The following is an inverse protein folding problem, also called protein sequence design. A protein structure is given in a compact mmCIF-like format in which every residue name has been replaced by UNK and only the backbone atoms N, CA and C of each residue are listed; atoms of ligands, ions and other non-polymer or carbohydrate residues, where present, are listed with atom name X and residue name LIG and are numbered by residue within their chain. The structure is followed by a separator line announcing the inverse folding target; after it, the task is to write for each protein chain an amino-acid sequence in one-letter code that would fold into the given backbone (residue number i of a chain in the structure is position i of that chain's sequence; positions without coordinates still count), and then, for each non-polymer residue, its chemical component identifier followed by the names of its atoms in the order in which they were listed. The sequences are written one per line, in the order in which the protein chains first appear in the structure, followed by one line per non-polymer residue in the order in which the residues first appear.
data_IF_861225202475
#
_entry.id   IF_861225202475
#
_cell.length_a   1.000
_cell.length_b   1.000
_cell.length_c   1.000
_cell.angle_alpha   90.00
_cell.angle_beta   90.00
_cell.angle_gamma   90.00
#
_symmetry.space_group_name_H-M   'P 1'
#
loop_
_entity.id
_entity.type
_entity.pdbx_description
1 polymer ?
#
# COMPACT_ATOMS: atom_id res chain seq x y z
N UNK A 1 -8.14 -44.17 5.02
CA UNK A 1 -7.75 -42.75 4.16
C UNK A 1 -7.20 -41.59 4.54
N UNK A 2 -6.21 -41.09 4.04
CA UNK A 2 -4.88 -40.63 4.54
C UNK A 2 -5.12 -39.05 4.50
N UNK A 3 -5.91 -38.57 6.27
CA UNK A 3 -6.10 -37.59 6.47
C UNK A 3 -4.50 -36.44 6.42
N UNK A 4 -4.45 -35.68 5.28
CA UNK A 4 -3.32 -34.96 5.41
C UNK A 4 -3.46 -34.37 6.46
N UNK A 5 -3.93 -33.62 7.27
CA UNK A 5 -4.39 -32.84 8.72
C UNK A 5 -4.96 -33.62 9.79
N UNK A 6 -3.92 -34.37 10.84
CA UNK A 6 -3.69 -34.96 12.19
C UNK A 6 -4.05 -33.73 13.00
N UNK A 7 -4.86 -34.58 14.07
CA UNK A 7 -5.09 -33.97 15.70
C UNK A 7 -3.88 -33.51 16.01
N UNK A 8 -2.74 -33.18 15.72
CA UNK A 8 -1.74 -32.78 16.22
C UNK A 8 -1.43 -31.22 14.91
N UNK A 9 -1.83 -31.58 13.95
CA UNK A 9 -2.05 -30.34 12.87
C UNK A 9 -2.97 -29.34 13.50
N UNK A 10 -4.44 -29.97 14.09
CA UNK A 10 -5.28 -28.87 14.16
C UNK A 10 -5.04 -28.09 15.54
N UNK A 11 -4.29 -29.38 16.60
CA UNK A 11 -3.71 -28.50 17.98
C UNK A 11 -2.76 -27.03 17.26
N UNK A 12 -1.56 -27.90 16.81
CA UNK A 12 -0.85 -26.64 16.15
C UNK A 12 -1.52 -25.18 15.99
N UNK A 13 -2.44 -25.39 15.04
CA UNK A 13 -2.53 -24.63 14.08
C UNK A 13 -3.98 -23.59 15.15
N UNK A 14 -4.79 -24.01 15.72
CA UNK A 14 -5.73 -23.60 17.03
C UNK A 14 -4.30 -22.62 18.01
N UNK A 15 -2.90 -23.44 18.35
CA UNK A 15 -2.04 -22.38 19.22
C UNK A 15 -1.78 -21.51 18.90
N UNK A 16 -1.56 -21.38 17.31
CA UNK A 16 -0.55 -20.30 16.67
C UNK A 16 -1.68 -19.17 16.04
N UNK A 17 -2.84 -19.45 15.48
CA UNK A 17 -3.82 -18.63 14.85
C UNK A 17 -4.25 -18.08 16.96
N UNK A 18 -4.73 -18.14 17.24
CA UNK A 18 -5.05 -17.55 18.75
C UNK A 18 -4.04 -16.86 19.21
N UNK A 19 -2.95 -17.48 19.46
CA UNK A 19 -1.34 -16.57 19.51
C UNK A 19 -1.90 -15.34 18.71
N UNK A 20 -1.81 -15.26 17.51
CA UNK A 20 -1.19 -14.57 16.55
C UNK A 20 -2.42 -13.39 16.75
N UNK A 21 -3.67 -13.62 16.84
CA UNK A 21 -5.17 -12.76 16.73
C UNK A 21 -5.37 -12.05 18.05
N UNK A 22 -4.60 -12.42 19.28
CA UNK A 22 -4.15 -12.48 20.54
C UNK A 22 -3.21 -11.25 20.56
N UNK A 23 -2.15 -11.84 19.81
CA UNK A 23 -1.14 -10.77 19.66
C UNK A 23 -1.06 -9.30 19.00
N UNK A 24 -1.88 -9.57 17.98
CA UNK A 24 -2.70 -8.40 17.21
C UNK A 24 -3.41 -7.75 17.84
N UNK A 25 -4.40 -7.97 18.40
CA UNK A 25 -5.10 -7.33 19.59
C UNK A 25 -4.64 -6.35 20.48
N UNK A 26 -3.38 -7.25 21.18
CA UNK A 26 -2.49 -6.20 21.84
C UNK A 26 -1.90 -4.90 21.18
N UNK A 27 -1.61 -5.02 20.13
CA UNK A 27 -1.03 -4.72 19.43
C UNK A 27 -1.69 -3.35 18.97
N UNK A 28 -2.83 -3.17 18.32
CA UNK A 28 -3.85 -2.62 18.37
C UNK A 28 -4.26 -1.90 19.47
N UNK A 29 -4.10 -2.40 20.02
CA UNK A 29 -4.74 -1.28 21.60
C UNK A 29 -3.99 -0.17 21.92
N UNK A 30 -2.37 -1.03 21.97
CA UNK A 30 -1.40 0.29 22.18
C UNK A 30 -1.41 1.47 21.33
N UNK A 31 -1.50 0.72 19.51
CA UNK A 31 -1.29 1.47 18.72
C UNK A 31 -2.12 2.88 19.05
N UNK A 32 -3.94 1.92 19.69
CA UNK A 32 -4.77 3.55 19.08
C UNK A 32 -4.62 3.91 20.19
N UNK A 33 -4.25 3.65 21.13
CA UNK A 33 -3.97 4.66 22.52
C UNK A 33 -2.98 5.70 22.01
N UNK A 34 -1.96 4.84 21.67
CA UNK A 34 -0.63 6.18 20.78
C UNK A 34 -1.00 7.27 20.17
N UNK A 35 -1.96 7.23 18.98
CA UNK A 35 -3.06 7.46 17.96
C UNK A 35 -3.83 8.67 18.58
N UNK A 36 -3.93 8.06 19.55
CA UNK A 36 -5.31 9.26 20.32
C UNK A 36 -4.44 10.12 20.97
N UNK A 37 -3.69 9.91 21.50
CA UNK A 37 -2.74 10.78 22.40
C UNK A 37 -1.83 11.71 21.35
N UNK A 38 -1.29 11.40 20.43
CA UNK A 38 -1.13 12.29 19.31
C UNK A 38 -2.31 13.06 18.89
N UNK A 39 -3.13 12.71 18.63
CA UNK A 39 -4.42 13.50 17.79
C UNK A 39 -5.26 14.08 18.54
N UNK A 40 -5.09 14.13 19.80
CA UNK A 40 -6.07 14.26 21.38
C UNK A 40 -6.50 16.00 20.82
N UNK A 41 -5.51 16.65 20.64
CA UNK A 41 -5.76 18.09 20.56
C UNK A 41 -6.66 18.35 18.96
N UNK A 42 -6.01 17.91 17.99
CA UNK A 42 -6.49 18.30 17.12
C UNK A 42 -7.71 17.75 16.54
N UNK A 43 -8.34 16.38 17.53
CA UNK A 43 -10.08 16.34 17.38
C UNK A 43 -10.61 16.62 18.57
N UNK A 44 -10.27 18.15 19.35
CA UNK A 44 -11.07 18.69 19.81
C UNK A 44 -10.93 19.92 19.34
N UNK A 45 -10.05 20.46 18.48
CA UNK A 45 -9.93 22.23 17.78
C UNK A 45 -10.87 21.59 16.35
N UNK A 46 -10.83 20.66 15.80
CA UNK A 46 -11.57 20.63 14.72
C UNK A 46 -12.97 20.26 14.58
N UNK A 47 -13.45 20.84 13.54
CA UNK A 47 -15.13 20.32 13.34
C UNK A 47 -15.40 19.06 13.23
N UNK A 48 -15.01 18.07 13.31
CA UNK A 48 -15.21 16.35 13.49
C UNK A 48 -16.12 15.66 14.15
N UNK A 49 -16.76 15.12 13.92
CA UNK A 49 -17.79 14.12 14.32
C UNK A 49 -17.19 13.16 15.63
N UNK A 50 -18.11 13.22 16.88
CA UNK A 50 -17.06 11.52 17.27
C UNK A 50 -17.82 10.30 17.05
N UNK A 51 -18.97 10.33 16.13
CA UNK A 51 -19.14 9.70 15.53
C UNK A 51 -17.94 9.46 14.03
N UNK A 52 -17.47 10.09 13.54
CA UNK A 52 -16.60 10.03 12.69
C UNK A 52 -15.08 9.45 13.13
N UNK A 53 -14.76 9.83 14.15
CA UNK A 53 -13.58 9.66 14.86
C UNK A 53 -13.78 8.07 15.10
N UNK A 54 -15.00 7.64 15.76
CA UNK A 54 -14.97 6.00 16.43
C UNK A 54 -15.56 4.95 15.03
N UNK A 55 -16.35 5.75 14.28
CA UNK A 55 -16.81 4.73 13.12
C UNK A 55 -15.83 4.58 12.03
N UNK A 56 -15.55 5.38 11.66
CA UNK A 56 -14.89 5.69 10.61
C UNK A 56 -13.37 5.89 10.64
N UNK A 57 -12.52 6.73 11.53
CA UNK A 57 -11.19 6.84 11.92
C UNK A 57 -10.86 5.68 12.28
N UNK A 58 -10.88 5.14 13.53
CA UNK A 58 -10.39 4.21 14.25
C UNK A 58 -10.31 2.95 13.63
N UNK A 59 -11.40 1.93 13.27
CA UNK A 59 -11.31 1.07 12.37
C UNK A 59 -10.50 1.29 11.34
N UNK A 60 -10.60 2.00 10.20
CA UNK A 60 -9.70 2.49 9.17
C UNK A 60 -8.21 2.99 9.56
N UNK A 61 -7.60 2.78 10.57
CA UNK A 61 -6.50 3.08 11.26
C UNK A 61 -6.01 1.68 11.92
N UNK A 62 -7.12 0.75 12.61
CA UNK A 62 -6.90 -0.48 12.66
C UNK A 62 -6.18 -1.19 11.66
N UNK A 63 -7.09 -1.20 10.53
CA UNK A 63 -6.93 -1.66 9.78
C UNK A 63 -5.49 -1.82 9.10
N UNK A 64 -5.17 -0.19 8.74
CA UNK A 64 -4.20 0.30 8.26
C UNK A 64 -2.61 -0.19 8.84
N UNK A 65 -2.75 -0.19 10.12
CA UNK A 65 -1.47 0.02 11.56
C UNK A 65 -1.49 -1.71 11.35
N UNK A 66 -2.75 -2.67 11.60
CA UNK A 66 -2.63 -4.10 11.79
C UNK A 66 -2.07 -4.83 10.60
N UNK A 67 -2.82 -3.95 9.81
CA UNK A 67 -1.62 -4.71 7.96
C UNK A 67 0.06 -4.45 8.48
N UNK A 68 0.19 -3.34 8.70
CA UNK A 68 1.37 -2.87 9.08
C UNK A 68 2.27 -4.05 10.08
N UNK A 69 1.71 -4.36 10.85
CA UNK A 69 2.04 -5.32 12.03
C UNK A 69 2.30 -6.68 11.33
N UNK A 70 1.43 -6.36 10.62
CA UNK A 70 0.48 -8.40 10.09
C UNK A 70 2.10 -9.52 10.52
N UNK A 71 2.91 -9.24 9.55
CA UNK A 71 4.34 -9.93 9.33
C UNK A 71 4.69 -9.94 10.91
N UNK A 72 5.14 -9.05 11.47
CA UNK A 72 5.99 -8.93 12.37
C UNK A 72 5.23 -9.44 13.98
N UNK A 73 3.62 -9.44 13.85
CA UNK A 73 3.23 -10.54 15.19
C UNK A 73 2.82 -12.06 14.33
N UNK A 74 3.32 -11.71 13.06
CA UNK A 74 3.28 -13.42 13.00
C UNK A 74 4.48 -14.13 13.69
N UNK A 75 5.45 -13.44 13.45
CA UNK A 75 7.17 -13.72 13.93
C UNK A 75 6.74 -13.89 15.11
N UNK A 76 6.48 -12.86 15.86
CA UNK A 76 6.14 -12.74 16.86
C UNK A 76 4.82 -13.79 17.80
N UNK A 77 3.99 -14.23 17.38
CA UNK A 77 3.24 -15.40 17.92
C UNK A 77 3.39 -16.64 17.46
N UNK A 78 4.78 -17.03 16.38
CA UNK A 78 4.91 -18.13 16.22
C UNK A 78 5.65 -18.56 17.15
N UNK A 79 6.75 -18.20 17.51
CA UNK A 79 7.64 -17.91 18.44
C UNK A 79 7.51 -17.98 19.90
N UNK A 80 6.18 -17.23 20.20
CA UNK A 80 5.76 -17.04 21.17
C UNK A 80 4.77 -18.67 22.08
N UNK A 81 4.09 -19.04 21.06
CA UNK A 81 3.43 -20.05 21.09
C UNK A 81 4.38 -21.85 21.00
N UNK A 82 5.72 -21.14 19.87
CA UNK A 82 6.49 -22.38 19.97
C UNK A 82 7.18 -22.75 20.78
N UNK A 83 7.56 -21.69 21.52
CA UNK A 83 9.04 -21.50 22.73
C UNK A 83 8.43 -22.02 24.17
N UNK A 84 6.72 -21.60 24.01
CA UNK A 84 6.07 -22.34 25.29
C UNK A 84 5.85 -23.76 25.20
N UNK A 85 5.47 -24.34 23.73
CA UNK A 85 5.43 -25.79 23.87
C UNK A 85 6.79 -26.56 23.30
N UNK A 86 8.01 -25.67 23.36
CA UNK A 86 9.12 -26.00 23.69
C UNK A 86 9.48 -26.58 25.18
N UNK A 87 9.16 -25.45 26.15
CA UNK A 87 9.11 -25.36 27.35
C UNK A 87 8.74 -26.37 27.69
N UNK A 88 7.33 -26.45 27.73
CA UNK A 88 6.79 -27.70 28.24
C UNK A 88 7.06 -28.84 27.55
N UNK A 89 7.62 -29.51 27.01
CA UNK A 89 8.71 -30.15 26.56
C UNK A 89 7.76 -31.03 25.54
N UNK A 90 6.29 -30.38 24.77
CA UNK A 90 5.66 -31.13 23.94
C UNK A 90 6.35 -31.39 22.29
N UNK A 91 7.36 -30.61 22.00
CA UNK A 91 8.10 -30.57 21.08
C UNK A 91 8.78 -31.16 21.25
N UNK A 92 9.84 -31.86 22.24
CA UNK A 92 10.73 -33.02 22.70
C UNK A 92 9.85 -34.18 22.19
N UNK A 93 8.56 -34.21 23.23
CA UNK A 93 7.73 -35.94 23.19
C UNK A 93 7.01 -36.15 21.58
N UNK A 94 6.65 -34.94 21.00
CA UNK A 94 6.57 -35.20 19.46
C UNK A 94 7.64 -35.62 18.86
N UNK A 95 8.72 -35.40 19.08
CA UNK A 95 10.08 -35.97 18.48
C UNK A 95 10.65 -37.27 18.93
N UNK A 96 9.96 -37.43 19.65
CA UNK A 96 10.28 -38.86 20.34
C UNK A 96 9.34 -39.82 20.34
N UNK A 97 8.08 -39.69 19.64
CA UNK A 97 7.19 -40.50 18.81
C UNK A 97 7.74 -40.43 17.73
N UNK A 98 8.46 -40.26 17.25
CA UNK A 98 8.47 -40.54 15.91
C UNK A 98 8.53 -38.90 14.49
N UNK A 99 8.00 -38.57 15.08
CA UNK A 99 7.52 -37.51 14.28
C UNK A 99 8.77 -36.66 13.54
N UNK A 100 8.78 -36.39 12.50
CA UNK A 100 9.84 -35.63 11.76
C UNK A 100 9.56 -34.05 11.98
N UNK A 101 10.80 -33.53 11.92
CA UNK A 101 10.83 -32.05 11.75
C UNK A 101 9.57 -31.36 11.14
N UNK A 102 10.21 -31.97 9.51
CA UNK A 102 9.49 -31.92 8.39
C UNK A 102 7.76 -31.67 8.50
N UNK A 103 7.59 -32.79 9.53
CA UNK A 103 5.88 -33.34 9.97
C UNK A 103 5.51 -31.67 10.51
N UNK A 104 5.85 -31.47 11.31
CA UNK A 104 5.60 -30.80 12.53
C UNK A 104 5.46 -29.24 11.74
N UNK A 105 6.44 -29.11 10.51
CA UNK A 105 6.82 -27.82 10.26
C UNK A 105 5.57 -27.60 9.00
N UNK A 106 4.38 -29.09 8.54
CA UNK A 106 3.19 -28.90 7.84
C UNK A 106 2.12 -27.84 8.45
N UNK A 107 2.04 -28.38 9.74
CA UNK A 107 1.10 -27.46 10.84
C UNK A 107 1.35 -26.36 10.72
N UNK A 108 2.69 -25.24 10.28
CA UNK A 108 2.63 -24.16 11.16
C UNK A 108 2.39 -23.94 9.37
N UNK A 109 2.66 -23.89 8.08
CA UNK A 109 2.73 -24.07 7.17
C UNK A 109 1.28 -23.77 6.37
N UNK A 110 -0.01 -24.60 7.00
CA UNK A 110 -1.00 -24.60 7.07
C UNK A 110 -1.79 -22.96 7.94
N UNK A 111 -1.41 -22.88 8.85
CA UNK A 111 -1.20 -21.80 9.14
C UNK A 111 -0.80 -20.23 8.74
N UNK A 112 0.18 -20.71 8.44
CA UNK A 112 0.83 -19.35 7.60
C UNK A 112 -0.07 -19.17 6.30
N UNK A 113 -0.08 -20.46 5.91
CA UNK A 113 -1.22 -20.19 4.52
C UNK A 113 -2.51 -19.61 5.02
N UNK A 114 -2.82 -20.06 5.63
CA UNK A 114 -4.15 -18.97 5.62
C UNK A 114 -3.77 -17.91 6.68
N UNK A 115 -3.05 -17.46 7.07
CA UNK A 115 -2.98 -16.22 7.23
C UNK A 115 -2.85 -15.20 6.03
N UNK A 116 -1.63 -15.86 5.41
CA UNK A 116 -1.11 -15.38 4.23
C UNK A 116 -2.41 -14.58 3.22
N UNK A 117 -3.42 -16.13 2.89
CA UNK A 117 -4.46 -15.63 2.31
C UNK A 117 -5.36 -14.29 2.44
N UNK A 118 -5.43 -14.78 3.79
CA UNK A 118 -6.40 -13.69 4.53
C UNK A 118 -5.87 -12.36 4.56
N UNK A 119 -4.80 -12.37 4.64
CA UNK A 119 -3.66 -10.96 4.42
C UNK A 119 -3.66 -10.88 2.71
N UNK A 120 -3.68 -11.03 1.77
CA UNK A 120 -3.83 -10.91 0.67
C UNK A 120 -5.16 -10.47 0.72
N UNK A 121 -6.01 -10.60 0.53
CA UNK A 121 -7.47 -10.59 0.48
C UNK A 121 -7.42 -8.69 1.40
N UNK A 122 -6.89 -8.99 2.40
CA UNK A 122 -6.71 -7.42 3.00
C UNK A 122 -6.36 -6.24 2.21
N UNK A 123 -5.12 -6.61 2.01
CA UNK A 123 -4.22 -5.73 0.96
C UNK A 123 -4.56 -5.15 -0.35
N UNK A 124 -5.58 -6.45 -0.98
CA UNK A 124 -5.56 -5.55 -2.32
C UNK A 124 -6.72 -5.28 -2.14
N UNK A 125 -8.00 -5.39 -1.14
CA UNK A 125 -9.48 -5.02 -1.45
C UNK A 125 -10.06 -4.18 0.01
N UNK A 126 -9.62 -4.21 1.23
CA UNK A 126 -9.96 -4.03 2.55
C UNK A 126 -9.56 -3.14 2.97
N UNK A 127 -7.90 -2.96 3.19
CA UNK A 127 -6.82 -1.82 3.56
C UNK A 127 -7.16 -0.70 2.71
N UNK A 128 -7.30 -0.82 1.27
CA UNK A 128 -7.06 0.36 0.75
C UNK A 128 -8.54 1.38 1.08
N UNK A 129 -9.69 0.64 0.82
CA UNK A 129 -11.12 0.93 1.47
C UNK A 129 -10.79 2.13 2.95
N UNK A 130 -10.50 1.20 3.92
CA UNK A 130 -10.03 1.78 5.15
C UNK A 130 -8.96 3.20 5.02
N UNK A 131 -7.98 2.86 4.67
CA UNK A 131 -6.69 3.43 4.11
C UNK A 131 -7.55 5.24 3.29
N UNK A 132 -8.70 4.77 2.58
CA UNK A 132 -9.50 5.82 2.22
C UNK A 132 -9.71 6.55 3.21
N UNK A 133 -10.65 5.53 3.85
CA UNK A 133 -11.55 6.89 4.65
C UNK A 133 -10.51 7.45 5.71
N UNK A 134 -9.65 7.13 6.44
CA UNK A 134 -8.60 7.01 6.95
C UNK A 134 -7.88 8.78 6.80
N UNK A 135 -7.14 8.93 5.23
CA UNK A 135 -6.59 9.87 4.47
C UNK A 135 -7.85 10.94 4.32
N UNK A 136 -8.80 10.75 4.06
CA UNK A 136 -10.12 11.39 4.08
C UNK A 136 -9.89 12.31 5.31
N UNK A 137 -10.04 12.00 6.07
CA UNK A 137 -10.36 12.48 7.61
C UNK A 137 -8.82 13.67 7.91
N UNK A 138 -7.93 12.47 7.68
CA UNK A 138 -6.45 12.94 8.29
C UNK A 138 -6.00 14.45 6.58
N UNK A 139 -6.33 14.22 5.76
CA UNK A 139 -6.13 15.57 4.26
C UNK A 139 -7.17 16.87 4.65
N UNK A 140 -8.53 16.10 5.95
CA UNK A 140 -9.17 17.71 5.90
C UNK A 140 -9.38 18.22 7.09
N UNK A 141 -8.65 17.70 8.10
CA UNK A 141 -9.28 18.18 9.18
C UNK A 141 -7.60 18.08 10.10
N UNK A 142 -6.75 17.21 9.98
CA UNK A 142 -5.37 16.66 10.98
C UNK A 142 -4.55 17.17 10.12
N UNK A 143 -3.83 17.34 8.91
CA UNK A 143 -2.71 17.54 7.58
C UNK A 143 -3.40 17.88 6.55
N UNK A 144 -4.01 19.84 6.52
CA UNK A 144 -4.19 20.08 5.21
C UNK A 144 -3.76 20.13 4.00
N UNK A 145 -2.09 20.07 4.69
CA UNK A 145 -0.89 20.63 3.64
C UNK A 145 -0.77 19.35 3.09
N UNK A 146 -0.74 18.00 2.93
CA UNK A 146 -0.43 16.80 2.80
C UNK A 146 -0.46 16.73 1.24
N UNK A 147 -1.62 18.05 0.45
CA UNK A 147 -1.97 17.88 -0.84
C UNK A 147 -1.08 18.81 -1.27
N UNK A 148 -0.01 18.17 -2.18
CA UNK A 148 0.92 18.48 -3.21
C UNK A 148 0.38 18.73 -4.25
N UNK A 149 -0.89 18.52 -4.65
CA UNK A 149 -1.31 18.94 -5.98
C UNK A 149 -0.86 20.04 -6.33
N UNK A 150 -0.37 20.88 -7.53
CA UNK A 150 -0.15 21.53 -8.42
C UNK A 150 -1.38 22.38 -8.47
N UNK A 151 -1.45 23.59 -7.95
CA UNK A 151 -2.88 23.93 -8.44
C UNK A 151 -2.41 25.39 -9.19
N UNK A 152 -0.64 25.55 -9.78
CA UNK A 152 -0.61 26.65 -10.77
C UNK A 152 0.55 25.85 -11.72
N UNK A 153 0.54 26.42 -12.88
CA UNK A 153 1.56 25.83 -13.89
C UNK A 153 1.59 24.05 -13.88
N UNK A 154 0.50 23.78 -14.38
CA UNK A 154 -0.06 22.13 -14.34
C UNK A 154 0.19 21.69 -15.49
N UNK A 155 1.13 20.57 -15.71
CA UNK A 155 1.56 20.16 -17.38
C UNK A 155 0.75 18.60 -16.81
N UNK A 156 -0.33 17.84 -17.83
CA UNK A 156 0.15 16.69 -17.99
C UNK A 156 -0.38 16.75 -19.18
N UNK A 157 0.04 15.20 -19.59
CA UNK A 157 -0.20 14.59 -21.04
C UNK A 157 -1.78 13.84 -20.74
N UNK A 158 -2.56 13.98 -21.55
CA UNK A 158 -3.55 13.34 -21.51
C UNK A 158 -4.11 12.58 -22.51
N UNK A 159 -3.05 12.37 -23.72
CA UNK A 159 -3.05 11.31 -24.38
C UNK A 159 -1.42 11.34 -24.76
N UNK A 160 -0.87 10.54 -25.91
CA UNK A 160 1.01 10.06 -25.94
C UNK A 160 1.11 11.97 -26.81
N UNK A 161 0.45 12.06 -27.90
CA UNK A 161 0.56 13.54 -28.61
C UNK A 161 -0.23 14.67 -28.14
N UNK A 162 -0.59 14.79 -26.61
CA UNK A 162 -1.51 15.94 -26.75
C UNK A 162 -1.49 16.05 -25.29
N UNK A 163 -0.59 17.08 -24.37
CA UNK A 163 -0.69 17.68 -23.44
C UNK A 163 -1.57 18.43 -23.32
N UNK A 164 -1.61 18.76 -22.03
CA UNK A 164 -3.08 19.83 -21.38
C UNK A 164 -1.76 20.74 -20.53
N UNK A 165 -2.18 22.28 -20.33
CA UNK A 165 -1.25 23.12 -19.43
C UNK A 165 -2.46 23.94 -19.05
N UNK A 166 -2.39 23.81 -17.45
CA UNK A 166 -3.53 24.69 -17.14
C UNK A 166 -2.67 25.48 -16.22
N UNK A 167 -2.95 26.87 -16.23
CA UNK A 167 -2.05 28.41 -15.47
C UNK A 167 -2.52 27.97 -13.79
N UNK A 168 -3.66 27.88 -13.64
CA UNK A 168 -4.28 27.87 -11.92
C UNK A 168 -5.45 26.97 -12.35
N UNK A 169 -5.95 25.86 -11.07
CA UNK A 169 -7.17 25.01 -10.93
C UNK A 169 -7.54 25.21 -9.62
N UNK A 170 -8.76 25.40 -9.55
CA UNK A 170 -9.60 26.05 -8.17
C UNK A 170 -9.64 24.34 -8.10
N UNK A 171 -9.73 23.81 -7.17
CA UNK A 171 -10.23 21.87 -6.61
C UNK A 171 -12.45 22.61 -6.30
N UNK A 172 -11.86 23.65 -5.04
CA UNK A 172 -13.65 23.81 -5.17
C UNK A 172 -14.75 23.59 -6.04
N UNK A 173 -14.85 24.21 -7.11
CA UNK A 173 -15.48 24.41 -8.24
C UNK A 173 -15.29 23.53 -9.67
N UNK A 174 -13.99 23.11 -9.40
CA UNK A 174 -13.60 21.90 -10.45
C UNK A 174 -12.97 22.97 -11.93
N UNK A 175 -12.89 24.51 -11.50
CA UNK A 175 -12.15 25.54 -12.43
C UNK A 175 -10.95 25.48 -12.88
N UNK A 176 -10.33 25.88 -14.10
CA UNK A 176 -9.25 25.67 -14.91
C UNK A 176 -8.98 27.67 -15.29
N UNK A 177 -8.34 27.99 -15.16
CA UNK A 177 -7.73 29.13 -16.14
C UNK A 177 -6.74 28.94 -16.39
N UNK A 178 -6.56 29.42 -17.98
CA UNK A 178 -5.65 29.86 -18.54
C UNK A 178 -4.88 28.21 -19.08
N UNK A 179 -6.24 27.86 -19.59
CA UNK A 179 -6.20 26.12 -20.22
C UNK A 179 -5.69 25.91 -21.57
N UNK A 180 -4.79 25.76 -21.95
CA UNK A 180 -4.38 24.75 -22.86
C UNK A 180 -4.20 23.73 -23.32
N UNK A 181 -4.72 23.25 -24.89
CA UNK A 181 -4.74 22.33 -25.30
C UNK A 181 -3.41 21.97 -26.03
N UNK A 182 -2.35 21.00 -26.04
CA UNK A 182 -1.13 20.81 -27.13
C UNK A 182 -1.01 19.69 -28.01
N UNK A 183 -1.36 19.83 -29.43
CA UNK A 183 -1.19 18.39 -29.75
C UNK A 183 0.09 18.44 -30.85
N UNK A 184 0.78 17.33 -30.65
CA UNK A 184 2.49 17.44 -31.36
C UNK A 184 2.26 15.95 -32.16
N UNK A 185 3.20 16.34 -33.05
CA UNK A 185 3.41 15.26 -34.49
C UNK A 185 4.76 15.51 -34.43
N UNK A 186 5.84 14.33 -34.29
CA UNK A 186 7.29 14.24 -34.48
C UNK A 186 7.91 15.47 -33.56
N UNK A 187 7.74 15.10 -32.42
CA UNK A 187 8.05 16.25 -31.27
C UNK A 187 7.58 18.05 -31.35
N UNK A 188 7.25 17.97 -32.44
CA UNK A 188 6.66 19.29 -33.07
C UNK A 188 5.21 19.52 -32.62
N UNK A 189 5.03 21.34 -32.39
CA UNK A 189 3.42 21.56 -31.90
C UNK A 189 2.92 21.91 -32.99
N UNK A 190 1.61 21.21 -33.71
CA UNK A 190 1.04 21.50 -34.79
C UNK A 190 -0.54 21.97 -35.00
N UNK A 191 -0.54 21.87 -33.50
CA UNK A 191 -1.73 22.72 -32.96
C UNK A 191 -2.10 23.26 -31.71
N UNK A 192 -2.27 24.26 -31.29
CA UNK A 192 -3.08 24.67 -29.69
C UNK A 192 -4.27 24.83 -29.96
N UNK A 193 -5.17 24.51 -28.77
CA UNK A 193 -6.76 24.99 -28.04
C UNK A 193 -6.34 25.77 -27.00
N UNK A 194 -6.52 27.20 -26.92
CA UNK A 194 -6.35 27.96 -26.05
C UNK A 194 -7.29 28.71 -25.28
N UNK A 195 -7.54 28.46 -23.56
CA UNK A 195 -9.05 29.30 -23.36
C UNK A 195 -8.82 29.95 -21.95
N UNK A 196 -9.71 31.20 -21.62
CA UNK A 196 -8.94 31.79 -20.51
C UNK A 196 -9.45 30.89 -19.74
N UNK A 197 -11.01 30.06 -19.78
CA UNK A 197 -11.62 29.86 -18.28
C UNK A 197 -12.13 28.06 -19.18
N UNK A 198 -11.85 27.52 -18.09
CA UNK A 198 -12.46 25.91 -18.60
C UNK A 198 -12.82 25.12 -17.19
N UNK A 199 -14.19 24.59 -17.52
CA UNK A 199 -14.97 24.21 -16.26
C UNK A 199 -14.99 22.62 -16.60
N UNK A 200 -15.06 21.60 -15.46
CA UNK A 200 -15.25 20.33 -15.67
C UNK A 200 -16.74 20.14 -15.49
N UNK A 201 -17.79 19.23 -16.31
CA UNK A 201 -18.82 18.70 -15.78
C UNK A 201 -19.33 17.65 -15.93
N UNK A 202 -19.62 17.00 -14.54
CA UNK A 202 -19.68 16.16 -14.07
C UNK A 202 -20.84 15.45 -14.73
N UNK A 203 -21.74 15.64 -14.75
CA UNK A 203 -22.53 15.32 -16.04
C UNK A 203 -22.46 14.10 -17.06
N UNK A 204 -21.67 15.46 -18.21
CA UNK A 204 -21.44 14.54 -19.31
C UNK A 204 -19.68 14.28 -19.75
N UNK A 205 -18.80 14.23 -18.44
CA UNK A 205 -18.03 13.97 -18.33
C UNK A 205 -16.91 14.57 -19.60
N UNK A 206 -17.75 16.25 -19.62
CA UNK A 206 -16.76 16.63 -20.53
C UNK A 206 -15.86 17.93 -20.03
N UNK A 207 -15.20 19.17 -20.53
CA UNK A 207 -14.31 20.38 -20.37
C UNK A 207 -15.55 21.28 -21.14
N UNK A 208 -16.03 22.26 -20.72
CA UNK A 208 -16.80 23.16 -21.37
C UNK A 208 -15.11 24.25 -21.29
N UNK A 209 -14.86 25.00 -22.36
CA UNK A 209 -13.88 26.26 -22.71
C UNK A 209 -14.55 26.86 -22.61
N UNK A 210 -14.52 28.40 -22.01
CA UNK A 210 -15.09 29.58 -22.49
C UNK A 210 -14.00 30.84 -22.96
N UNK A 211 -14.36 30.99 -24.39
CA UNK A 211 -13.22 32.23 -24.74
C UNK A 211 -12.30 31.99 -24.92
N UNK A 212 -12.17 30.74 -26.16
CA UNK A 212 -11.47 29.77 -26.76
C UNK A 212 -11.01 30.29 -28.01
N UNK A 213 -9.50 29.62 -28.27
CA UNK A 213 -8.52 30.57 -29.25
C UNK A 213 -7.98 28.94 -30.10
N UNK A 214 -8.14 28.90 -31.67
CA UNK A 214 -7.34 27.66 -31.61
C UNK A 214 -6.88 28.22 -33.23
N UNK A 215 -5.22 27.91 -32.61
CA UNK A 215 -4.27 27.60 -33.91
C UNK A 215 -3.63 26.67 -34.25
N UNK A 216 -3.19 26.68 -35.24
CA UNK A 216 -2.40 25.28 -36.47
C UNK A 216 -1.95 25.93 -37.37
N UNK A 217 -0.63 24.90 -36.88
CA UNK A 217 0.60 25.23 -37.70
C UNK A 217 0.71 24.15 -39.36
N UNK A 218 0.78 24.67 -39.98
CA UNK A 218 0.97 23.91 -41.17
C UNK A 218 2.14 24.43 -41.97
N UNK A 219 3.55 24.38 -41.33
CA UNK A 219 4.86 24.57 -41.97
C UNK A 219 4.80 26.04 -41.31
N UNK A 220 5.24 26.86 -41.84
CA UNK A 220 5.44 28.43 -42.19
C UNK A 220 3.92 28.90 -42.46
N UNK A 221 3.38 28.76 -42.70
CA UNK A 221 1.59 28.97 -42.74
C UNK A 221 1.04 28.60 -41.06
N UNK A 222 0.43 29.63 -40.78
CA UNK A 222 -0.47 30.06 -39.18
C UNK A 222 -1.62 30.25 -39.88
N UNK A 223 -2.63 29.34 -38.95
CA UNK A 223 -4.19 29.56 -39.01
C UNK A 223 -4.50 29.67 -37.55
N UNK A 224 -5.14 31.05 -37.52
CA UNK A 224 -5.78 31.82 -35.68
C UNK A 224 -6.98 32.03 -36.14
N UNK A 225 -7.95 30.98 -35.06
CA UNK A 225 -8.91 31.38 -35.11
C UNK A 225 -9.89 31.66 -33.65
N UNK A 226 -10.00 32.98 -33.96
CA UNK A 226 -10.77 33.39 -32.09
C UNK A 226 -12.04 33.59 -31.80
N UNK A 227 -12.81 32.55 -30.78
CA UNK A 227 -13.96 32.71 -30.68
C UNK A 227 -13.97 33.27 -29.28
N UNK A 228 -14.37 34.47 -29.29
CA UNK A 228 -14.64 35.26 -27.80
C UNK A 228 -16.15 34.95 -28.08
N UNK A 229 -16.69 35.13 -26.41
CA UNK A 229 -18.08 35.16 -25.76
C UNK A 229 -18.79 33.55 -26.64
N UNK A 230 -17.87 32.52 -26.91
CA UNK A 230 -18.34 31.11 -27.39
C UNK A 230 -17.83 30.41 -26.51
N UNK A 231 -18.57 29.04 -26.22
CA UNK A 231 -18.77 28.17 -25.44
C UNK A 231 -18.27 26.63 -25.99
N UNK A 232 -17.16 25.82 -26.05
CA UNK A 232 -17.25 24.57 -26.68
C UNK A 232 -16.67 23.57 -25.61
N UNK A 233 -17.75 22.18 -25.69
CA UNK A 233 -17.11 21.21 -24.92
C UNK A 233 -16.30 20.23 -25.67
N UNK A 234 -15.49 19.91 -24.97
CA UNK A 234 -14.42 19.15 -25.50
C UNK A 234 -14.01 17.93 -24.31
N UNK A 235 -13.99 17.01 -25.39
CA UNK A 235 -14.28 15.64 -24.24
C UNK A 235 -12.20 15.20 -24.27
N UNK A 236 -11.63 14.94 -22.69
CA UNK A 236 -10.52 15.20 -22.60
C UNK A 236 -10.51 13.78 -21.62
N UNK A 237 -9.35 12.83 -21.76
CA UNK A 237 -9.13 11.91 -20.50
C UNK A 237 -8.21 12.44 -19.41
N UNK A 238 -8.67 14.04 -18.97
CA UNK A 238 -8.45 14.45 -17.60
C UNK A 238 -9.86 14.91 -16.82
N UNK A 239 -9.41 14.29 -15.70
CA UNK A 239 -10.56 14.44 -14.64
C UNK A 239 -10.22 15.40 -12.93
N UNK A 240 -11.30 15.81 -12.74
CA UNK A 240 -10.53 16.54 -11.16
C UNK A 240 -9.75 15.80 -10.41
N UNK A 241 -10.06 14.45 -10.25
CA UNK A 241 -8.76 13.32 -9.18
C UNK A 241 -7.97 13.65 -9.81
N UNK A 242 -7.08 14.11 -10.97
CA UNK A 242 -5.94 13.82 -11.63
C UNK A 242 -4.62 15.07 -11.49
N UNK A 243 -5.50 16.06 -10.57
CA UNK A 243 -5.26 17.09 -9.76
C UNK A 243 -4.79 17.26 -8.42
N UNK A 244 -5.60 16.17 -7.33
CA UNK A 244 -4.81 15.78 -6.07
C UNK A 244 -3.84 15.02 -6.45
N UNK A 245 -2.64 15.17 -5.26
CA UNK A 245 -1.46 14.18 -5.67
C UNK A 245 -0.87 14.26 -3.71
N UNK A 246 -1.96 13.51 -3.26
CA UNK A 246 -1.36 12.98 -2.00
C UNK A 246 -0.42 12.36 -1.62
N UNK A 247 0.68 12.55 -0.52
CA UNK A 247 1.42 11.29 -0.63
C UNK A 247 1.58 10.28 -0.58
N UNK A 248 0.40 9.87 -0.03
CA UNK A 248 -0.55 8.04 0.20
C UNK A 248 -1.76 8.37 -0.99
N UNK A 249 -1.65 8.56 -1.77
CA UNK A 249 -2.74 8.32 -2.81
C UNK A 249 -2.59 6.73 -3.10
N UNK A 250 -1.65 6.24 -3.60
CA UNK A 250 -1.38 4.94 -3.89
C UNK A 250 -1.98 3.68 -2.83
N UNK A 251 -2.12 3.95 -1.53
CA UNK A 251 -2.49 3.17 -0.54
C UNK A 251 -3.48 3.29 -0.74
N UNK A 252 -4.68 4.43 -1.14
CA UNK A 252 -6.29 4.13 -0.91
C UNK A 252 -7.01 3.57 -2.20
N UNK A 253 -6.06 3.58 -2.97
CA UNK A 253 -6.55 2.94 -4.45
C UNK A 253 -6.61 1.10 -4.36
N UNK A 254 -7.41 0.31 -4.50
CA UNK A 254 -8.25 -1.07 -4.73
C UNK A 254 -7.29 -1.18 -5.72
N UNK A 255 -6.49 -2.86 -5.88
CA UNK A 255 -5.72 -3.23 -6.59
C UNK A 255 -6.41 -3.05 -8.21
N UNK A 256 -7.46 -3.08 -8.22
CA UNK A 256 -8.16 -3.04 -9.97
C UNK A 256 -7.89 -1.28 -10.18
N UNK A 257 -8.29 -0.65 -9.05
CA UNK A 257 -8.34 0.64 -9.68
C UNK A 257 -6.54 1.28 -10.02
N UNK A 258 -6.06 0.58 -8.65
CA UNK A 258 -4.30 1.04 -8.88
C UNK A 258 -4.04 0.21 -10.28
N UNK A 259 -3.98 -0.30 -10.91
CA UNK A 259 -3.52 -1.18 -11.76
C UNK A 259 -4.71 -0.12 -13.60
N UNK A 260 -5.85 0.04 -13.13
CA UNK A 260 -6.64 1.53 -13.84
C UNK A 260 -5.76 2.34 -14.41
N UNK A 261 -5.00 2.92 -13.32
CA UNK A 261 -4.73 4.27 -13.06
C UNK A 261 -3.40 4.00 -13.50
N UNK A 262 -2.20 2.89 -12.98
CA UNK A 262 -1.12 2.74 -14.14
C UNK A 262 -1.28 2.81 -15.17
N UNK A 263 -1.81 2.09 -15.90
CA UNK A 263 -1.83 1.64 -17.17
C UNK A 263 -2.76 3.01 -17.89
N UNK A 264 -3.82 3.84 -17.59
CA UNK A 264 -4.05 5.41 -17.86
C UNK A 264 -2.83 6.51 -17.81
N UNK A 265 -2.14 6.45 -16.63
CA UNK A 265 -0.64 6.96 -16.40
C UNK A 265 0.06 6.40 -17.79
N UNK A 266 0.51 5.47 -17.68
CA UNK A 266 1.67 4.89 -18.43
C UNK A 266 0.91 5.34 -20.57
N UNK A 267 -0.46 5.36 -20.66
CA UNK A 267 -0.83 5.72 -21.80
C UNK A 267 -0.68 7.19 -22.20
N UNK A 268 -0.79 8.16 -21.30
CA UNK A 268 -1.04 8.89 -21.13
C UNK A 268 1.03 9.45 -21.25
N UNK A 269 1.55 8.65 -21.45
CA UNK A 269 3.22 9.00 -21.13
C UNK A 269 3.89 9.49 -20.08
N UNK A 270 3.64 9.70 -18.60
CA UNK A 270 3.78 9.85 -17.66
C UNK A 270 4.75 9.16 -17.27
N UNK A 271 5.70 9.66 -16.90
CA UNK A 271 7.00 8.97 -16.10
C UNK A 271 7.08 8.74 -14.44
N UNK A 272 6.25 9.08 -13.99
CA UNK A 272 6.41 8.78 -12.75
C UNK A 272 5.02 8.46 -11.76
N UNK A 273 5.12 7.01 -12.34
CA UNK A 273 4.34 5.90 -11.94
C UNK A 273 4.64 4.88 -10.92
N UNK A 274 5.81 5.32 -10.97
CA UNK A 274 6.45 4.15 -10.25
C UNK A 274 6.29 4.05 -8.16
N UNK A 275 5.72 5.20 -7.63
CA UNK A 275 4.43 4.86 -6.72
C UNK A 275 3.97 4.01 -5.92
N UNK A 276 3.00 3.99 -7.38
CA UNK A 276 1.94 3.41 -7.83
C UNK A 276 2.45 1.77 -8.08
N UNK A 277 3.11 1.72 -9.15
CA UNK A 277 3.99 0.29 -9.53
C UNK A 277 4.52 -0.77 -8.16
N UNK A 278 5.48 0.28 -7.30
CA UNK A 278 5.54 0.42 -6.32
C UNK A 278 4.48 -0.61 -5.33
N UNK A 279 3.83 -0.09 -4.73
CA UNK A 279 2.52 -0.49 -3.96
C UNK A 279 2.22 -1.56 -4.58
N UNK A 280 2.06 -1.86 -5.82
CA UNK A 280 1.51 -3.50 -6.37
C UNK A 280 2.15 -4.13 -6.48
N UNK A 281 2.96 -4.42 -6.40
CA UNK A 281 4.28 -5.65 -6.15
C UNK A 281 4.27 -5.53 -4.66
N UNK A 282 4.45 -4.24 -3.79
CA UNK A 282 4.11 -4.45 -1.82
C UNK A 282 3.31 -5.10 -1.68
N UNK A 283 2.01 -5.22 -2.43
CA UNK A 283 0.56 -5.93 -2.07
C UNK A 283 0.85 -7.11 -1.98
N UNK A 284 1.67 -7.92 -2.98
CA UNK A 284 1.88 -9.48 -2.96
C UNK A 284 2.92 -10.17 -2.57
N UNK A 285 4.11 -9.16 -2.30
CA UNK A 285 5.58 -9.35 -1.45
C UNK A 285 5.43 -9.51 -0.15
N UNK A 286 4.70 -8.50 0.66
CA UNK A 286 4.25 -8.49 2.09
C UNK A 286 3.73 -9.53 2.56
N UNK A 287 2.58 -10.36 2.00
CA UNK A 287 1.84 -11.84 2.67
C UNK A 287 2.65 -12.70 2.51
N UNK A 288 4.04 -12.67 1.33
CA UNK A 288 5.43 -14.46 0.97
C UNK A 288 5.23 -13.46 2.72
N UNK A 289 6.20 -12.77 3.34
CA UNK A 289 6.31 -12.18 4.46
C UNK A 289 6.31 -13.50 5.34
N UNK A 290 4.99 -13.43 5.64
CA UNK A 290 4.12 -14.59 6.77
C UNK A 290 4.95 -15.90 6.71
N UNK A 291 4.77 -17.01 5.62
CA UNK A 291 5.58 -17.74 5.56
C UNK A 291 6.68 -17.95 5.62
N UNK A 292 7.90 -16.80 5.24
CA UNK A 292 9.72 -16.54 5.64
C UNK A 292 9.85 -16.46 7.33
N UNK A 293 8.57 -15.13 7.67
CA UNK A 293 8.74 -15.15 8.98
C UNK A 293 8.55 -16.35 9.81
N UNK A 294 7.03 -17.01 9.52
CA UNK A 294 6.88 -18.09 10.02
C UNK A 294 7.81 -19.22 10.42
N UNK A 295 8.51 -19.69 9.43
CA UNK A 295 9.31 -20.78 9.13
C UNK A 295 10.90 -20.10 10.43
N UNK A 296 10.98 -18.96 10.17
CA UNK A 296 12.35 -18.44 10.88
C UNK A 296 11.83 -18.84 12.46
N UNK A 297 10.45 -18.10 12.78
CA UNK A 297 9.98 -18.03 13.82
C UNK A 297 9.99 -19.66 14.56
N UNK A 298 9.91 -20.46 13.78
CA UNK A 298 9.70 -22.07 14.45
C UNK A 298 11.16 -22.56 14.51
N UNK A 299 11.90 -22.29 13.43
CA UNK A 299 13.16 -22.93 13.61
C UNK A 299 13.78 -22.28 14.88
N UNK A 300 13.81 -21.24 15.22
CA UNK A 300 14.43 -20.39 16.73
C UNK A 300 14.27 -20.69 18.03
N UNK A 301 12.68 -21.04 17.71
CA UNK A 301 11.44 -21.28 19.01
C UNK A 301 11.50 -22.77 19.00
N UNK A 302 11.70 -23.42 17.90
CA UNK A 302 11.55 -24.99 18.37
C UNK A 302 12.67 -25.89 19.46
N UNK A 303 13.90 -25.05 18.91
CA UNK A 303 15.34 -25.62 20.30
C UNK A 303 15.09 -24.55 21.54
N UNK A 304 15.32 -25.97 22.60
CA UNK A 304 15.19 -25.53 24.20
C UNK A 304 16.06 -24.77 24.18
N UNK A 305 15.91 -23.66 24.68
CA UNK A 305 17.29 -22.96 25.20
C UNK A 305 17.19 -22.79 26.47
N UNK A 306 18.91 -22.83 27.30
CA UNK A 306 18.60 -22.51 28.58
C UNK A 306 18.39 -21.27 29.05
N UNK A 307 18.08 -19.86 28.23
CA UNK A 307 17.87 -18.36 28.55
C UNK A 307 15.95 -18.12 28.80
N UNK A 308 15.20 -19.14 28.51
CA UNK A 308 14.14 -19.46 29.18
C UNK A 308 13.07 -18.75 27.61
N UNK A 309 11.49 -18.45 27.94
CA UNK A 309 10.93 -18.31 27.54
C UNK A 309 11.06 -16.58 26.28
N UNK A 310 11.57 -15.74 27.22
CA UNK A 310 11.86 -14.36 27.08
C UNK A 310 13.22 -14.14 26.07
N UNK A 311 14.43 -15.25 26.10
CA UNK A 311 15.60 -14.65 25.30
C UNK A 311 14.77 -15.51 23.64
N UNK A 312 14.19 -15.71 22.96
CA UNK A 312 13.65 -16.54 21.42
C UNK A 312 12.65 -15.64 21.35
N UNK A 313 11.95 -14.37 21.98
CA UNK A 313 11.18 -13.82 22.19
C UNK A 313 11.60 -12.37 21.57
N UNK A 314 13.32 -12.32 22.04
CA UNK A 314 13.94 -10.84 21.97
C UNK A 314 14.47 -11.18 20.79
N UNK A 315 15.26 -12.50 20.77
CA UNK A 315 15.77 -12.90 19.53
C UNK A 315 15.13 -12.86 18.39
N UNK A 316 13.25 -12.78 18.51
CA UNK A 316 12.12 -12.90 17.30
C UNK A 316 11.94 -11.14 17.11
N UNK A 317 11.88 -10.69 17.73
CA UNK A 317 11.85 -9.19 17.85
C UNK A 317 12.64 -8.43 16.94
N UNK A 318 14.13 -8.76 17.75
CA UNK A 318 15.17 -8.45 17.00
C UNK A 318 15.44 -8.63 15.37
N UNK A 319 15.40 -9.91 15.25
CA UNK A 319 15.02 -10.46 13.69
C UNK A 319 13.70 -9.76 12.83
N UNK A 320 12.56 -9.44 13.82
CA UNK A 320 11.45 -8.86 12.93
C UNK A 320 11.48 -7.21 12.35
N UNK A 321 12.54 -6.52 13.69
CA UNK A 321 12.94 -5.36 13.41
C UNK A 321 14.10 -5.17 12.53
N UNK A 322 14.83 -5.90 12.21
CA UNK A 322 16.08 -5.49 11.41
C UNK A 322 15.00 -5.93 10.06
N UNK A 323 14.19 -7.08 9.60
CA UNK A 323 13.26 -7.37 8.40
C UNK A 323 12.48 -5.97 7.87
N UNK A 324 12.09 -5.15 9.22
CA UNK A 324 10.61 -3.49 8.88
C UNK A 324 12.36 -2.69 8.63
N UNK A 325 13.43 -2.90 9.34
CA UNK A 325 14.52 -1.82 8.81
C UNK A 325 14.87 -2.01 7.52
N UNK A 326 14.78 -3.04 7.15
CA UNK A 326 15.51 -3.60 5.40
C UNK A 326 14.38 -3.54 4.47
N UNK A 327 13.18 -3.38 4.62
CA UNK A 327 11.59 -3.31 3.56
C UNK A 327 11.44 -1.84 3.34
N UNK A 328 11.95 -0.62 5.03
CA UNK A 328 12.40 0.29 4.74
C UNK A 328 13.00 1.12 3.67
N UNK A 329 14.06 0.34 3.72
CA UNK A 329 15.69 0.78 3.22
C UNK A 329 15.13 0.16 1.66
N UNK A 330 14.74 -0.67 1.42
CA UNK A 330 14.55 -0.80 -0.12
C UNK A 330 13.61 -0.23 -0.40
N UNK A 331 12.30 0.39 -0.20
CA UNK A 331 11.08 0.92 -0.38
C UNK A 331 12.07 2.46 -1.02
N UNK A 332 13.07 2.87 -0.24
CA UNK A 332 13.53 4.14 -0.52
C UNK A 332 14.51 4.33 -1.71
N UNK A 333 15.25 3.06 -1.76
CA UNK A 333 16.07 2.69 -3.24
C UNK A 333 15.15 2.40 -4.07
N UNK A 334 13.89 1.63 -4.25
CA UNK A 334 12.79 1.65 -4.97
C UNK A 334 12.01 2.82 -5.83
N UNK A 335 12.02 4.13 -4.94
CA UNK A 335 11.52 5.02 -5.18
C UNK A 335 12.78 6.01 -6.34
N UNK A 336 13.82 5.96 -5.41
CA UNK A 336 15.23 6.80 -5.80
C UNK A 336 15.39 6.50 -7.12
N UNK A 337 15.18 5.61 -7.88
CA UNK A 337 15.04 4.76 -9.22
C UNK A 337 16.86 4.50 -9.45
N UNK A 338 17.22 3.89 -7.73
CA UNK A 338 18.19 2.96 -7.59
C UNK A 338 18.68 1.24 -8.41
N UNK A 339 16.97 1.13 -8.11
CA UNK A 339 16.57 -0.16 -8.17
C UNK A 339 15.44 -0.67 -8.75
N UNK A 340 15.23 -1.20 -9.48
CA UNK A 340 14.04 -1.68 -10.44
C UNK A 340 12.51 -2.23 -9.07
N UNK A 341 11.44 -1.23 -9.22
CA UNK A 341 10.39 -1.39 -8.75
C UNK A 341 10.60 -2.32 -8.06
N UNK A 342 9.73 -3.70 -8.71
CA UNK A 342 9.75 -4.82 -8.45
C UNK A 342 10.93 -5.76 -7.67
N UNK A 343 12.21 -5.35 -7.70
CA UNK A 343 13.03 -5.83 -6.83
C UNK A 343 12.94 -5.31 -5.60
N UNK A 344 12.78 -3.70 -5.51
CA UNK A 344 12.53 -3.25 -4.39
C UNK A 344 11.78 -3.79 -3.14
N UNK A 345 11.01 -4.43 -3.55
CA UNK A 345 9.19 -4.86 -3.36
C UNK A 345 10.04 -6.38 -2.62
N UNK A 346 10.33 -7.02 -3.81
CA UNK A 346 10.54 -8.27 -2.69
C UNK A 346 12.45 -8.72 -2.60
N UNK A 347 12.79 -7.58 -2.96
CA UNK A 347 14.38 -8.39 -2.11
C UNK A 347 14.67 -8.28 -0.68
N UNK A 348 13.93 -7.79 0.25
CA UNK A 348 13.89 -8.31 1.85
C UNK A 348 13.11 -9.27 1.84
N UNK A 349 12.25 -10.23 1.01
CA UNK A 349 11.83 -11.33 1.14
C UNK A 349 12.47 -12.22 0.87
N UNK A 350 13.65 -11.86 -0.63
CA UNK A 350 14.67 -12.89 -1.07
C UNK A 350 15.56 -12.88 0.03
N UNK A 351 16.04 -12.46 0.37
CA UNK A 351 17.44 -12.16 2.01
C UNK A 351 16.54 -12.97 2.77
N UNK A 352 15.42 -12.67 3.52
CA UNK A 352 15.22 -13.27 4.48
C UNK A 352 14.85 -15.00 4.04
N UNK A 353 13.97 -15.07 2.63
CA UNK A 353 13.92 -16.31 2.39
C UNK A 353 15.05 -17.28 2.49
N UNK A 354 16.32 -16.74 2.06
CA UNK A 354 17.47 -17.46 2.22
C UNK A 354 18.27 -17.44 3.84
N UNK A 355 18.11 -16.77 4.42
CA UNK A 355 17.84 -17.05 5.77
C UNK A 355 17.17 -17.97 6.31
N UNK A 356 15.42 -17.98 6.12
CA UNK A 356 14.84 -19.38 6.82
C UNK A 356 15.11 -20.27 6.40
N UNK A 357 15.63 -20.57 4.76
CA UNK A 357 16.05 -22.31 4.05
C UNK A 357 17.56 -22.50 5.22
N UNK A 358 18.23 -21.49 5.34
CA UNK A 358 19.64 -22.11 6.22
C UNK A 358 19.21 -22.34 7.80
N UNK A 359 18.27 -21.76 8.36
CA UNK A 359 17.84 -22.02 9.64
C UNK A 359 17.03 -22.75 9.72
N UNK A 360 16.25 -23.36 8.44
CA UNK A 360 15.43 -24.58 8.46
C UNK A 360 16.73 -25.95 8.23
N UNK A 361 17.68 -26.05 7.59
CA UNK A 361 18.31 -27.34 7.24
C UNK A 361 19.57 -27.16 8.32
N UNK A 362 19.94 -26.45 9.14
CA UNK A 362 20.59 -26.72 9.87
C UNK A 362 19.98 -27.21 11.47
N UNK A 363 18.26 -26.89 11.58
CA UNK A 363 17.39 -27.35 12.71
C UNK A 363 17.34 -28.89 12.26
N UNK A 364 17.21 -29.26 11.20
CA UNK A 364 16.80 -30.77 10.89
C UNK A 364 18.09 -31.74 11.39
N UNK A 365 19.28 -31.22 11.50
CA UNK A 365 20.39 -31.54 12.12
C UNK A 365 20.18 -31.24 14.31
#
# INVERSE_FOLDING_TARGET
MNNYVKILDWYIIKKFLSTFFFTVLIFLMIAVILDFSEKVEKFIEEPITTREIVLQYYPSFMLWIGGQLWSVCTLIAVIFFTSRMAYSSEIMSIFNAGVSFNRLMRAYFFGAAFLTLLYLLCTHYIMPVGEKYRQDIVHKYIDKSDDKGKTTNIHLFVAPNTKVFIGFYRKDDSTARDFRIEHFKNQQLVSYTKADRAEYLPETRKWRLWDYSSHSFNGLKEDLQMHLAESKDTTLSLYPEDFLDYSSQQSMMTTPRLMKYIRQQNERGASNTRKYLFELYRRTADPVTIFILTFIGMAIASRKVRGGFGFHLALGIGVGAIFVFLSKFTNVFALGQTIPVWLGAWLPNLIFAFVALRLIQTAQK
#
